data_IF_526804052725
#
_entry.id   IF_526804052725
#
_cell.length_a   1.000
_cell.length_b   1.000
_cell.length_c   1.000
_cell.angle_alpha   90.00
_cell.angle_beta   90.00
_cell.angle_gamma   90.00
#
_symmetry.space_group_name_H-M   'P 1'
#
loop_
_entity.id
_entity.type
_entity.pdbx_description
1 polymer ?
#
# COMPACT_ATOMS: atom_id res chain seq x y z
N UNK A 1 26.69 21.72 13.74
CA UNK A 1 25.76 20.79 12.70
C UNK A 1 25.11 21.53 12.24
N UNK A 2 25.10 21.58 10.84
CA UNK A 2 24.12 22.73 9.99
C UNK A 2 22.71 21.45 9.42
N UNK A 3 21.74 21.66 10.23
CA UNK A 3 20.66 21.07 9.61
C UNK A 3 20.31 21.76 8.25
N UNK A 4 20.65 20.27 7.65
CA UNK A 4 19.99 20.03 5.73
C UNK A 4 18.73 20.84 5.61
N UNK A 5 18.52 21.95 5.41
CA UNK A 5 17.19 22.08 4.67
C UNK A 5 16.67 21.71 4.15
N UNK A 6 15.23 20.71 4.01
CA UNK A 6 14.45 19.84 3.32
C UNK A 6 13.74 20.89 2.63
N UNK A 7 14.08 20.41 1.46
CA UNK A 7 13.25 21.09 0.35
C UNK A 7 11.38 21.03 0.60
N UNK A 8 11.00 21.82 0.72
CA UNK A 8 9.43 21.93 0.43
C UNK A 8 8.65 20.28 -0.57
N UNK A 9 8.00 19.78 0.32
CA UNK A 9 7.00 19.29 -0.55
C UNK A 9 6.83 19.56 -1.83
N UNK A 10 6.67 18.85 -2.90
CA UNK A 10 6.28 18.79 -4.03
C UNK A 10 4.27 19.30 -4.09
N UNK A 11 3.77 18.61 -3.22
CA UNK A 11 2.27 18.89 -3.27
C UNK A 11 1.81 20.18 -2.88
N UNK A 12 3.19 21.00 -2.52
CA UNK A 12 2.96 23.01 -2.53
C UNK A 12 2.16 23.36 -3.50
N UNK A 13 3.03 23.12 -4.87
CA UNK A 13 2.02 23.50 -5.99
C UNK A 13 1.03 22.96 -6.10
N UNK A 14 0.01 21.98 -5.66
CA UNK A 14 -1.34 21.78 -5.88
C UNK A 14 -2.22 22.18 -4.59
N UNK A 15 -1.82 22.98 -4.19
CA UNK A 15 -2.36 24.05 -3.19
C UNK A 15 -2.84 25.35 -3.98
N UNK A 16 -3.98 25.67 -3.47
CA UNK A 16 -4.74 27.51 -3.68
C UNK A 16 -3.36 28.10 -3.89
N UNK A 17 -3.45 28.94 -4.59
CA UNK A 17 -2.12 30.20 -4.45
C UNK A 17 -2.21 30.83 -3.44
N UNK A 18 -3.28 31.44 -2.54
CA UNK A 18 -2.71 31.99 -1.26
C UNK A 18 -2.18 31.18 -0.66
N UNK A 19 -1.88 29.61 -0.51
CA UNK A 19 -1.43 29.02 0.37
C UNK A 19 -0.04 28.33 -0.32
N UNK A 20 0.61 28.86 -1.73
CA UNK A 20 1.58 28.25 -1.57
C UNK A 20 2.91 29.03 -1.46
N UNK A 21 2.72 29.82 -1.24
CA UNK A 21 3.89 31.08 -0.61
C UNK A 21 4.23 30.98 0.95
N UNK A 22 3.67 29.91 1.42
CA UNK A 22 4.01 29.95 2.96
C UNK A 22 5.20 28.61 3.22
N UNK A 23 6.20 29.29 3.73
CA UNK A 23 7.28 28.38 3.82
C UNK A 23 7.31 27.25 4.74
N UNK A 24 6.30 27.45 6.19
CA UNK A 24 5.16 26.59 6.98
C UNK A 24 5.06 25.43 6.07
N UNK A 25 3.87 25.56 5.02
CA UNK A 25 3.20 24.36 4.66
C UNK A 25 3.78 23.40 4.06
N UNK A 26 4.62 24.00 3.08
CA UNK A 26 5.59 23.04 2.97
C UNK A 26 6.14 22.29 3.76
N UNK A 27 6.60 22.70 4.51
CA UNK A 27 7.10 21.53 5.35
C UNK A 27 6.05 20.71 6.08
N UNK A 28 5.09 21.16 6.47
CA UNK A 28 3.58 20.53 7.12
C UNK A 28 3.04 19.02 5.99
N UNK A 29 3.04 19.62 5.00
CA UNK A 29 2.74 18.99 3.64
C UNK A 29 3.98 17.58 3.85
N UNK A 30 4.80 17.47 3.99
CA UNK A 30 6.39 16.45 3.91
C UNK A 30 5.45 15.31 4.90
N UNK A 31 4.93 15.31 5.79
CA UNK A 31 4.07 13.99 6.41
C UNK A 31 3.27 13.50 5.74
N UNK A 32 2.32 14.23 5.04
CA UNK A 32 1.66 13.73 4.29
C UNK A 32 2.00 13.18 3.13
N UNK A 33 2.83 13.67 2.42
CA UNK A 33 3.86 13.10 1.37
C UNK A 33 4.58 11.86 1.85
N UNK A 34 4.98 11.39 2.71
CA UNK A 34 5.68 10.15 3.14
C UNK A 34 4.82 8.98 3.31
N UNK A 35 3.30 9.51 3.99
CA UNK A 35 2.02 8.71 4.03
C UNK A 35 1.36 8.50 2.50
N UNK A 36 1.38 9.11 1.63
CA UNK A 36 0.69 9.03 0.92
C UNK A 36 1.35 8.72 -0.70
N UNK A 37 2.25 9.27 -0.94
CA UNK A 37 3.19 8.82 -1.81
C UNK A 37 4.85 7.89 -1.32
N UNK A 38 4.55 7.77 -0.02
CA UNK A 38 5.73 6.57 0.36
C UNK A 38 7.06 7.57 0.70
N UNK A 39 7.61 8.98 0.45
CA UNK A 39 8.11 9.62 0.36
C UNK A 39 9.65 9.46 0.81
N UNK A 40 11.02 8.96 0.92
CA UNK A 40 12.27 8.87 1.44
C UNK A 40 12.80 9.95 1.92
N UNK A 41 12.56 10.26 3.32
CA UNK A 41 12.72 11.40 4.03
C UNK A 41 13.61 11.29 4.82
N UNK A 42 14.06 9.67 5.19
CA UNK A 42 14.80 9.43 6.45
C UNK A 42 13.99 9.36 7.52
N UNK A 43 13.22 9.37 7.67
CA UNK A 43 11.93 9.24 9.29
C UNK A 43 11.56 7.78 9.14
N UNK A 44 11.50 7.07 10.01
CA UNK A 44 11.18 5.40 10.09
C UNK A 44 9.96 5.33 9.98
N UNK A 45 8.67 5.09 9.09
CA UNK A 45 7.90 4.95 9.17
C UNK A 45 7.41 3.51 8.57
N UNK A 46 6.34 2.42 9.49
CA UNK A 46 6.58 0.84 9.29
C UNK A 46 5.91 0.78 8.10
N UNK A 47 4.71 1.67 7.23
CA UNK A 47 4.20 0.88 6.42
C UNK A 47 4.71 1.36 5.45
N UNK A 48 4.46 0.68 3.75
CA UNK A 48 4.61 1.47 2.66
C UNK A 48 3.55 2.74 2.08
N UNK A 49 4.01 3.59 1.10
CA UNK A 49 3.29 4.69 1.05
C UNK A 49 1.48 4.00 0.32
N UNK A 50 0.70 4.42 0.87
CA UNK A 50 -1.09 4.78 0.62
C UNK A 50 -1.21 4.14 -1.29
N UNK A 51 -0.10 4.89 -2.15
CA UNK A 51 -0.22 4.74 -3.14
C UNK A 51 0.25 3.49 -3.92
N UNK A 52 1.25 2.79 -3.39
CA UNK A 52 2.27 1.84 -3.65
C UNK A 52 0.81 0.45 -2.93
N UNK A 53 0.94 0.95 -1.98
CA UNK A 53 -0.39 -0.06 -1.03
C UNK A 53 -1.49 -0.46 -2.04
N UNK A 54 -2.36 0.66 -2.77
CA UNK A 54 -3.05 1.02 -3.67
C UNK A 54 -2.82 0.26 -5.04
N UNK A 55 -1.38 0.06 -5.62
CA UNK A 55 -1.27 -0.65 -7.03
C UNK A 55 -0.91 -2.24 -6.54
N UNK A 56 -0.90 -2.60 -4.98
CA UNK A 56 -0.75 -3.80 -4.57
C UNK A 56 -2.06 -4.58 -4.75
N UNK A 57 -2.88 -3.75 -4.60
CA UNK A 57 -4.52 -4.66 -4.52
C UNK A 57 -4.61 -5.65 -5.56
N UNK A 58 -4.41 -5.53 -6.06
CA UNK A 58 -4.06 -7.10 -7.31
C UNK A 58 -3.84 -8.19 -6.35
N UNK A 59 -2.94 -8.24 -5.87
CA UNK A 59 -2.01 -9.33 -5.68
C UNK A 59 -2.98 -10.11 -4.15
N UNK A 60 -3.94 -9.54 -3.94
CA UNK A 60 -4.66 -10.03 -3.11
C UNK A 60 -5.72 -11.16 -3.80
N UNK A 61 -5.91 -10.41 -5.29
CA UNK A 61 -6.32 -11.25 -6.28
C UNK A 61 -6.09 -12.49 -6.66
N UNK A 62 -5.20 -12.61 -7.01
CA UNK A 62 -3.86 -14.03 -7.12
C UNK A 62 -3.87 -14.78 -5.84
N UNK A 63 -4.22 -16.02 -5.72
CA UNK A 63 -4.12 -17.00 -4.87
C UNK A 63 -2.53 -17.21 -4.60
N UNK A 64 -1.13 -17.52 -5.35
CA UNK A 64 -0.06 -17.48 -5.12
C UNK A 64 0.30 -16.49 -4.45
N UNK A 65 0.17 -15.07 -4.85
CA UNK A 65 0.63 -13.51 -4.15
C UNK A 65 -0.66 -13.06 -2.77
N UNK A 66 -1.68 -13.48 -2.65
CA UNK A 66 -2.04 -13.08 -1.61
C UNK A 66 -1.87 -13.44 -0.28
N UNK A 67 -1.94 -12.47 0.98
CA UNK A 67 -1.53 -12.80 1.91
C UNK A 67 -1.94 -14.08 2.36
N UNK A 68 -1.66 -14.80 3.44
CA UNK A 68 -2.22 -16.28 3.63
C UNK A 68 -3.76 -15.55 4.59
N UNK A 69 -4.01 -14.82 5.26
CA UNK A 69 -4.94 -14.70 6.04
C UNK A 69 -5.98 -14.58 5.25
N UNK A 70 -5.78 -13.89 4.14
CA UNK A 70 -7.23 -13.44 2.52
C UNK A 70 -7.21 -14.58 2.28
N UNK A 71 -6.70 -15.97 2.25
CA UNK A 71 -7.01 -16.79 1.76
C UNK A 71 -8.53 -17.15 2.15
N UNK A 72 -9.16 -16.79 3.08
CA UNK A 72 -10.37 -17.78 3.73
C UNK A 72 -11.43 -16.32 2.66
N UNK A 73 -10.80 -15.53 2.91
CA UNK A 73 -11.68 -14.17 1.76
C UNK A 73 -11.30 -14.81 0.89
N UNK A 74 -10.75 -14.59 -0.07
CA UNK A 74 -10.52 -15.03 -1.63
C UNK A 74 -11.23 -16.30 -2.23
N UNK A 75 -10.98 -17.84 -1.23
CA UNK A 75 -12.25 -18.85 -1.97
C UNK A 75 -13.64 -18.30 -1.44
N UNK A 76 -14.09 -17.36 -0.96
CA UNK A 76 -15.72 -17.04 -1.06
C UNK A 76 -15.73 -16.38 -2.54
N UNK A 77 -14.64 -15.99 -3.04
CA UNK A 77 -15.27 -15.12 -4.44
C UNK A 77 -15.72 -16.01 -5.58
N UNK A 78 -14.52 -17.56 -5.24
CA UNK A 78 -15.15 -19.12 -5.96
C UNK A 78 -16.04 -19.22 -5.53
N UNK A 79 -16.78 -19.44 -4.62
CA UNK A 79 -17.47 -20.34 -4.06
C UNK A 79 -17.00 -21.48 -3.32
N UNK A 80 -15.91 -21.80 -2.87
CA UNK A 80 -15.31 -22.54 -2.26
C UNK A 80 -14.78 -22.28 -0.62
N UNK A 81 -15.36 -23.54 0.18
CA UNK A 81 -15.35 -23.71 1.62
C UNK A 81 -13.73 -24.28 1.24
N UNK A 82 -12.57 -23.17 1.79
CA UNK A 82 -11.16 -24.14 1.59
C UNK A 82 -11.10 -25.02 3.54
N UNK A 83 -10.48 -26.03 3.53
CA UNK A 83 -10.36 -26.67 4.39
C UNK A 83 -9.30 -26.88 5.06
N UNK A 84 -9.37 -26.72 6.36
CA UNK A 84 -8.79 -26.28 7.35
C UNK A 84 -7.59 -27.41 7.21
N UNK A 85 -7.64 -28.71 7.21
CA UNK A 85 -6.74 -29.44 7.08
C UNK A 85 -5.70 -29.67 6.26
N UNK A 86 -5.73 -28.31 5.09
CA UNK A 86 -5.11 -28.05 4.07
C UNK A 86 -4.21 -27.26 4.64
N UNK A 87 -2.64 -27.48 4.23
CA UNK A 87 -1.80 -26.64 4.16
C UNK A 87 -1.96 -25.44 3.32
N UNK A 88 -1.00 -24.39 3.79
CA UNK A 88 -1.51 -22.87 2.59
C UNK A 88 -0.82 -23.59 1.48
N UNK A 89 0.35 -24.27 0.71
CA UNK A 89 0.17 -24.57 -0.82
C UNK A 89 -0.75 -25.27 -1.14
N UNK A 90 -1.59 -25.90 -1.15
CA UNK A 90 -2.28 -26.69 -0.96
C UNK A 90 -4.03 -26.03 -1.46
N UNK A 91 -4.13 -24.76 -0.33
CA UNK A 91 -4.98 -23.96 -0.15
C UNK A 91 -4.99 -23.05 -2.00
N UNK A 92 -4.02 -22.59 -1.81
CA UNK A 92 -3.59 -21.27 -3.01
C UNK A 92 -3.40 -22.59 -4.57
N UNK A 93 -2.94 -23.54 -4.32
CA UNK A 93 -3.39 -24.17 -5.62
C UNK A 93 -4.60 -24.79 -5.82
N UNK A 94 -5.44 -25.01 -4.95
CA UNK A 94 -6.95 -25.49 -5.11
C UNK A 94 -7.84 -24.17 -5.81
N UNK A 95 -7.47 -22.95 -4.94
CA UNK A 95 -8.07 -21.74 -5.62
C UNK A 95 -7.80 -21.28 -6.96
N UNK A 96 -6.60 -21.33 -7.55
CA UNK A 96 -6.18 -21.06 -8.85
C UNK A 96 -6.53 -22.22 -9.68
N UNK A 97 -6.76 -23.08 -9.60
CA UNK A 97 -7.00 -24.36 -10.53
C UNK A 97 -8.87 -24.08 -10.41
N UNK A 98 -9.46 -23.86 -9.72
CA UNK A 98 -10.59 -23.23 -9.94
C UNK A 98 -11.31 -21.91 -11.49
N UNK A 99 -9.87 -21.46 -10.88
CA UNK A 99 -10.05 -20.07 -11.67
C UNK A 99 -9.97 -20.07 -13.17
N UNK A 100 -8.97 -21.15 -13.29
CA UNK A 100 -8.55 -21.59 -14.47
C UNK A 100 -9.53 -22.51 -15.60
N UNK A 101 -10.70 -22.81 -14.61
CA UNK A 101 -11.55 -24.00 -15.64
C UNK A 101 -12.58 -23.00 -16.10
#
# INVERSE_FOLDING_TARGET
>A
MTKLARSPSPLLEYLPEIYQSKPFLGQFLLAFEKIILGHEDGVNYSHQGLEATIADIHTYFDPQQTPTEFLPWLSTWVALSLRADLDVSQQQDFIANTVER
#
